data_IF_189315309806
#
_entry.id   IF_189315309806
#
_cell.length_a   1.000
_cell.length_b   1.000
_cell.length_c   1.000
_cell.angle_alpha   90.00
_cell.angle_beta   90.00
_cell.angle_gamma   90.00
#
_symmetry.space_group_name_H-M   'P 1'
#
loop_
_entity.id
_entity.type
_entity.pdbx_description
1 polymer ?
#
# COMPACT_ATOMS: atom_id res chain seq x y z
N UNK A 1 -5.40 -28.71 53.26
CA UNK A 1 -4.98 -27.39 53.69
C UNK A 1 -5.97 -26.93 54.77
N UNK A 2 -7.12 -26.15 54.78
CA UNK A 2 -7.71 -25.31 55.88
C UNK A 2 -8.03 -26.64 57.19
N UNK A 3 -8.33 -27.57 56.82
CA UNK A 3 -8.64 -28.42 58.08
C UNK A 3 -7.61 -28.73 59.25
N UNK A 4 -6.42 -28.88 58.27
CA UNK A 4 -5.51 -29.50 59.18
C UNK A 4 -4.87 -27.64 59.75
N UNK A 5 -5.09 -26.56 59.25
CA UNK A 5 -4.95 -25.48 59.54
C UNK A 5 -6.09 -25.03 60.85
N UNK A 6 -7.32 -25.59 61.09
CA UNK A 6 -7.84 -25.70 61.93
C UNK A 6 -7.65 -26.76 63.13
N UNK A 7 -7.00 -27.85 63.06
CA UNK A 7 -6.68 -28.64 63.88
C UNK A 7 -5.03 -28.72 64.12
N UNK A 8 -4.23 -27.73 63.57
CA UNK A 8 -3.03 -27.03 64.42
C UNK A 8 -3.32 -26.54 65.47
N UNK A 9 -4.38 -25.20 64.92
CA UNK A 9 -5.08 -24.28 65.79
C UNK A 9 -5.46 -25.07 67.20
N UNK A 10 -6.39 -25.55 67.24
CA UNK A 10 -6.75 -26.69 68.03
C UNK A 10 -6.04 -27.16 69.07
N UNK A 11 -5.01 -27.71 68.53
CA UNK A 11 -3.98 -28.61 69.58
C UNK A 11 -2.66 -27.70 69.93
N UNK A 12 -3.03 -26.48 68.97
CA UNK A 12 -1.87 -25.22 69.89
C UNK A 12 -2.43 -24.90 70.94
N UNK A 13 -3.79 -24.43 71.32
CA UNK A 13 -4.61 -23.87 72.09
C UNK A 13 -4.65 -24.86 73.04
N UNK A 14 -4.60 -26.21 72.91
CA UNK A 14 -4.94 -27.22 74.16
C UNK A 14 -3.04 -27.23 74.57
N UNK A 15 -2.39 -27.09 74.24
CA UNK A 15 -1.09 -26.74 74.61
C UNK A 15 -1.04 -26.01 75.65
N UNK A 16 -1.56 -24.89 75.80
CA UNK A 16 -1.62 -23.69 76.65
C UNK A 16 -2.40 -24.22 77.52
N UNK A 17 -3.16 -24.90 77.67
CA UNK A 17 -4.32 -25.15 78.81
C UNK A 17 -3.69 -26.35 79.48
N UNK A 18 -3.56 -27.45 78.93
CA UNK A 18 -3.55 -28.60 79.19
C UNK A 18 -2.39 -29.50 79.34
N UNK A 19 -2.23 -29.50 80.82
CA UNK A 19 -1.12 -30.50 81.21
C UNK A 19 -0.54 -31.74 80.84
N UNK A 20 -1.55 -32.52 80.27
CA UNK A 20 -1.22 -33.46 80.08
C UNK A 20 -1.46 -33.69 78.27
N UNK A 21 -1.13 -32.68 77.83
CA UNK A 21 -0.94 -32.67 76.73
C UNK A 21 0.05 -33.36 75.41
N UNK A 22 -0.27 -34.16 74.57
CA UNK A 22 1.14 -34.79 74.10
C UNK A 22 1.68 -33.96 72.60
N UNK A 23 3.16 -33.59 72.98
CA UNK A 23 3.16 -33.01 71.74
C UNK A 23 3.43 -33.88 70.16
N UNK A 24 3.04 -35.19 70.37
CA UNK A 24 3.60 -36.33 69.14
C UNK A 24 2.25 -35.79 68.42
N UNK A 25 1.35 -35.11 68.79
CA UNK A 25 -0.36 -34.93 68.27
C UNK A 25 0.36 -33.68 66.72
N UNK A 26 1.05 -32.49 67.25
CA UNK A 26 1.23 -31.47 66.26
C UNK A 26 2.20 -32.15 65.43
N UNK A 27 3.20 -32.87 66.11
CA UNK A 27 4.09 -33.82 65.04
C UNK A 27 3.47 -34.36 63.82
N UNK A 28 2.55 -35.17 64.37
CA UNK A 28 2.13 -36.02 63.09
C UNK A 28 0.98 -35.04 62.32
N UNK A 29 0.04 -33.52 62.96
CA UNK A 29 0.01 -33.04 61.96
C UNK A 29 0.41 -32.06 60.54
N UNK A 30 1.56 -32.00 61.65
CA UNK A 30 3.13 -31.05 60.59
C UNK A 30 3.06 -32.31 59.87
N UNK A 31 3.58 -33.05 59.90
CA UNK A 31 3.50 -34.46 58.86
C UNK A 31 2.76 -34.29 57.70
N UNK A 32 1.15 -34.23 58.58
CA UNK A 32 0.59 -34.59 57.60
C UNK A 32 0.88 -32.84 56.43
N UNK A 33 0.79 -32.09 56.91
CA UNK A 33 0.92 -30.26 56.43
C UNK A 33 2.03 -30.65 55.65
N UNK A 34 3.24 -31.04 55.73
CA UNK A 34 4.01 -31.36 54.41
C UNK A 34 3.87 -31.98 53.42
N UNK A 35 2.93 -33.00 53.78
CA UNK A 35 3.01 -34.20 52.66
C UNK A 35 1.24 -33.31 51.45
N UNK A 36 0.88 -32.57 52.07
CA UNK A 36 -0.32 -31.78 51.30
C UNK A 36 0.30 -30.55 50.57
N UNK A 37 1.14 -29.72 51.35
CA UNK A 37 1.91 -28.99 50.34
C UNK A 37 2.73 -29.60 49.53
N UNK A 38 3.44 -30.81 49.71
CA UNK A 38 4.10 -31.10 48.20
C UNK A 38 2.96 -31.51 47.64
N UNK A 39 2.35 -31.98 47.13
CA UNK A 39 0.65 -32.56 46.51
C UNK A 39 0.58 -31.49 46.09
N UNK A 40 0.48 -30.08 46.73
CA UNK A 40 -0.27 -29.04 46.08
C UNK A 40 0.71 -28.19 45.25
N UNK A 41 2.13 -28.08 45.83
CA UNK A 41 3.19 -27.65 44.85
C UNK A 41 3.22 -28.66 43.66
N UNK A 42 3.62 -29.86 43.91
CA UNK A 42 3.92 -30.52 42.56
C UNK A 42 2.52 -30.37 41.83
N UNK A 43 1.19 -30.75 42.09
CA UNK A 43 -0.03 -30.09 41.51
C UNK A 43 -0.07 -29.01 40.64
N UNK A 44 0.49 -28.08 41.13
CA UNK A 44 0.57 -26.70 40.66
C UNK A 44 1.67 -26.52 39.79
N UNK A 45 2.72 -27.55 39.81
CA UNK A 45 4.35 -27.08 38.72
C UNK A 45 3.43 -27.68 37.35
N UNK A 46 2.51 -28.74 37.87
CA UNK A 46 2.03 -29.96 36.63
C UNK A 46 1.43 -29.12 35.93
N UNK A 47 0.55 -28.43 36.61
CA UNK A 47 -0.52 -27.04 35.65
C UNK A 47 -0.01 -26.18 34.89
N UNK A 48 1.55 -25.72 35.53
CA UNK A 48 2.07 -24.83 34.92
C UNK A 48 2.45 -25.15 34.07
N UNK A 49 2.98 -26.53 33.65
CA UNK A 49 4.08 -26.82 32.92
C UNK A 49 3.15 -27.37 31.58
N UNK A 50 1.54 -27.31 31.71
CA UNK A 50 0.84 -28.01 31.02
C UNK A 50 0.31 -26.60 30.50
N UNK A 51 -0.08 -25.37 30.97
CA UNK A 51 -0.68 -23.89 30.75
C UNK A 51 0.72 -23.24 30.20
N UNK A 52 2.22 -23.43 30.14
CA UNK A 52 3.51 -23.03 29.34
C UNK A 52 3.42 -23.83 27.83
N UNK A 53 3.02 -25.07 28.30
CA UNK A 53 2.98 -25.77 26.90
C UNK A 53 1.85 -25.96 25.62
N UNK A 54 0.72 -24.94 26.24
CA UNK A 54 -0.79 -24.87 25.46
C UNK A 54 -0.48 -23.02 25.10
N UNK A 55 0.32 -22.68 25.60
CA UNK A 55 0.86 -21.00 25.52
C UNK A 55 1.58 -21.11 24.29
N UNK A 56 2.59 -22.45 24.44
CA UNK A 56 3.94 -22.31 23.28
C UNK A 56 3.08 -22.68 22.13
N UNK A 57 2.31 -23.67 21.96
CA UNK A 57 1.12 -24.33 20.89
C UNK A 57 0.75 -23.21 20.70
N UNK A 58 -0.07 -22.08 21.06
CA UNK A 58 -1.06 -21.32 20.54
C UNK A 58 0.18 -20.27 19.89
N UNK A 59 1.09 -20.08 20.23
CA UNK A 59 2.36 -18.74 19.84
C UNK A 59 2.38 -19.45 18.35
N UNK A 60 3.23 -20.57 18.76
CA UNK A 60 3.04 -21.53 16.93
C UNK A 60 2.31 -21.59 15.69
N UNK A 61 0.86 -21.64 16.75
CA UNK A 61 0.03 -21.72 15.72
C UNK A 61 -0.41 -20.47 15.09
N UNK A 62 -0.55 -19.14 16.15
CA UNK A 62 -0.29 -17.56 15.53
C UNK A 62 0.55 -17.20 14.85
N UNK A 63 1.99 -17.95 14.73
CA UNK A 63 3.07 -17.37 13.80
C UNK A 63 2.82 -17.65 13.07
N UNK A 64 2.38 -19.30 13.03
CA UNK A 64 2.59 -20.38 11.28
C UNK A 64 1.00 -19.24 10.37
N UNK A 65 -0.19 -18.62 11.01
CA UNK A 65 -1.00 -18.26 10.78
C UNK A 65 -0.35 -16.99 10.15
N UNK A 66 0.00 -15.64 10.70
CA UNK A 66 0.97 -14.76 10.52
C UNK A 66 1.32 -15.00 9.47
N UNK A 67 2.45 -15.83 9.31
CA UNK A 67 3.49 -15.93 8.37
C UNK A 67 2.83 -16.59 6.65
N UNK A 68 1.57 -17.23 6.79
CA UNK A 68 0.26 -17.68 5.45
C UNK A 68 0.11 -16.70 5.54
N UNK A 69 -0.52 -15.40 6.14
CA UNK A 69 -1.24 -14.48 5.98
C UNK A 69 -0.11 -13.15 5.61
N UNK A 70 0.86 -13.41 5.52
CA UNK A 70 2.02 -12.09 5.35
C UNK A 70 2.49 -12.62 3.91
N UNK A 71 2.65 -13.88 3.73
CA UNK A 71 3.24 -14.52 2.10
C UNK A 71 2.06 -14.58 1.13
N UNK A 72 0.90 -14.33 1.73
CA UNK A 72 0.10 -14.29 0.45
C UNK A 72 -0.24 -13.01 0.22
N UNK A 73 0.16 -11.70 0.98
CA UNK A 73 -0.10 -10.75 0.95
C UNK A 73 0.94 -9.99 0.06
N UNK A 74 2.15 -10.55 0.02
CA UNK A 74 2.89 -10.35 -0.45
C UNK A 74 2.89 -10.87 -1.93
N UNK A 75 2.35 -11.66 -2.23
CA UNK A 75 2.68 -12.65 -3.50
C UNK A 75 1.23 -11.65 -4.33
N UNK A 76 0.29 -11.27 -3.77
CA UNK A 76 -1.33 -10.05 -4.01
C UNK A 76 -0.17 -9.08 -4.32
N UNK A 77 0.88 -8.38 -3.40
CA UNK A 77 1.44 -6.68 -3.83
C UNK A 77 2.26 -7.32 -4.96
N UNK A 78 3.07 -7.99 -5.17
CA UNK A 78 3.79 -8.86 -6.59
C UNK A 78 2.82 -8.24 -7.67
N UNK A 79 1.85 -9.37 -7.84
CA UNK A 79 0.94 -9.29 -9.32
C UNK A 79 0.53 -7.80 -9.32
N UNK A 80 -0.05 -7.36 -8.14
CA UNK A 80 -0.93 -5.88 -8.41
C UNK A 80 0.73 -4.65 -8.83
N UNK A 81 1.76 -5.31 -8.23
CA UNK A 81 3.15 -4.40 -9.28
C UNK A 81 3.42 -4.70 -10.61
N UNK A 82 2.82 -5.83 -11.36
CA UNK A 82 3.44 -6.22 -12.19
C UNK A 82 1.83 -5.79 -13.02
N UNK A 83 0.98 -5.79 -12.64
CA UNK A 83 0.03 -5.65 -13.09
C UNK A 83 -0.29 -3.88 -13.58
N UNK A 84 0.44 -3.00 -12.63
CA UNK A 84 0.55 -1.80 -12.77
C UNK A 84 1.25 -1.30 -13.51
N UNK A 85 2.62 -1.50 -13.13
CA UNK A 85 3.36 -1.45 -14.34
C UNK A 85 2.99 -1.94 -16.10
N UNK A 86 2.59 -3.25 -16.01
CA UNK A 86 1.51 -3.21 -17.23
C UNK A 86 0.66 -2.36 -17.71
N UNK A 87 0.09 -1.86 -16.93
CA UNK A 87 -0.99 -0.77 -17.46
C UNK A 87 -0.09 0.52 -17.75
N UNK A 88 0.79 1.07 -17.14
CA UNK A 88 1.41 2.24 -17.16
C UNK A 88 2.33 1.98 -18.59
N UNK A 89 2.76 1.24 -18.62
CA UNK A 89 3.45 0.98 -20.34
C UNK A 89 2.55 0.86 -21.19
N UNK A 90 1.41 -0.03 -21.23
CA UNK A 90 0.21 0.20 -22.18
C UNK A 90 -0.15 1.75 -21.99
N UNK A 91 -0.29 2.59 -21.31
CA UNK A 91 -0.80 3.98 -21.16
C UNK A 91 0.01 5.02 -21.80
N UNK A 92 1.57 4.86 -21.57
CA UNK A 92 2.68 4.88 -22.17
C UNK A 92 2.81 5.47 -23.59
N UNK A 93 2.75 3.82 -24.10
CA UNK A 93 2.72 3.46 -25.82
C UNK A 93 1.48 4.20 -26.25
N UNK A 94 0.40 4.44 -25.60
CA UNK A 94 -0.88 5.01 -26.12
C UNK A 94 -0.78 6.34 -26.06
N UNK A 95 -0.05 6.61 -25.60
CA UNK A 95 0.15 8.48 -25.32
C UNK A 95 1.34 9.08 -26.55
N UNK A 96 2.32 8.16 -25.88
CA UNK A 96 3.13 7.89 -27.85
C UNK A 96 2.80 7.95 -28.91
N UNK A 97 1.46 7.45 -29.44
CA UNK A 97 1.05 7.04 -30.34
C UNK A 97 0.37 8.42 -31.02
N UNK A 98 0.05 8.87 -29.70
CA UNK A 98 -1.49 9.72 -29.82
C UNK A 98 -1.00 11.15 -30.44
N UNK A 99 0.46 11.25 -29.68
CA UNK A 99 1.53 12.34 -29.97
C UNK A 99 2.05 12.45 -31.30
N UNK A 100 2.54 11.07 -31.62
CA UNK A 100 2.92 10.97 -32.91
C UNK A 100 2.02 10.88 -34.14
N UNK A 101 0.82 10.92 -33.83
CA UNK A 101 -0.28 10.87 -34.70
C UNK A 101 -0.65 12.34 -34.85
N UNK A 102 -0.68 13.12 -34.11
CA UNK A 102 -0.66 15.05 -33.53
C UNK A 102 0.03 15.37 -34.71
N UNK A 103 1.37 14.70 -34.39
CA UNK A 103 2.31 15.72 -34.89
C UNK A 103 2.91 15.53 -36.34
N UNK A 104 2.24 14.41 -36.53
CA UNK A 104 2.31 13.71 -38.15
C UNK A 104 0.75 14.33 -38.95
N UNK A 105 0.01 14.97 -38.12
CA UNK A 105 -1.64 15.83 -38.72
C UNK A 105 -1.16 17.00 -38.59
N UNK A 106 -0.26 17.70 -37.45
CA UNK A 106 0.20 18.93 -37.56
C UNK A 106 1.29 19.82 -38.95
N UNK A 107 2.13 18.52 -39.04
CA UNK A 107 2.77 18.62 -40.18
C UNK A 107 2.45 18.95 -41.25
N UNK A 108 1.57 17.94 -41.68
CA UNK A 108 0.97 17.94 -42.99
C UNK A 108 -0.27 19.14 -43.10
N UNK A 109 -1.06 19.49 -41.94
CA UNK A 109 -1.67 20.55 -41.96
C UNK A 109 -0.83 22.07 -41.92
N UNK A 110 0.58 22.31 -41.54
CA UNK A 110 1.62 23.23 -42.55
C UNK A 110 2.16 23.31 -43.32
N UNK A 111 2.14 21.84 -43.97
CA UNK A 111 2.25 22.26 -45.41
C UNK A 111 1.01 22.41 -46.27
N UNK A 112 -0.22 21.98 -45.73
CA UNK A 112 -1.61 22.46 -46.93
C UNK A 112 -1.80 23.86 -46.63
N UNK A 113 -1.08 24.45 -45.45
CA UNK A 113 -1.55 25.72 -45.61
C UNK A 113 -0.21 27.11 -46.16
N UNK A 114 0.76 25.95 -45.96
CA UNK A 114 1.85 27.02 -46.70
C UNK A 114 1.82 26.77 -47.64
N UNK A 115 1.53 25.64 -48.48
CA UNK A 115 0.75 25.25 -50.17
C UNK A 115 -0.62 26.84 -50.75
N UNK A 116 -1.27 27.11 -49.28
CA UNK A 116 -2.15 27.86 -49.58
C UNK A 116 -1.75 29.20 -50.07
N UNK A 117 -1.73 29.56 -48.51
CA UNK A 117 -0.56 30.92 -48.46
C UNK A 117 0.41 30.85 -49.47
N UNK A 118 1.23 30.14 -50.39
CA UNK A 118 1.99 30.49 -51.61
C UNK A 118 0.75 30.76 -52.98
N UNK A 119 -0.07 29.73 -53.54
CA UNK A 119 -0.92 30.14 -53.86
C UNK A 119 -1.59 31.93 -53.82
N UNK A 120 -2.26 32.17 -52.71
CA UNK A 120 -2.62 33.38 -52.23
C UNK A 120 -1.53 34.29 -53.11
N UNK A 121 -0.26 34.43 -52.11
CA UNK A 121 0.49 35.08 -52.95
C UNK A 121 1.04 35.49 -54.43
N UNK A 122 1.03 34.44 -55.00
CA UNK A 122 1.03 34.33 -56.54
C UNK A 122 0.24 34.94 -56.86
N UNK A 123 -1.45 34.68 -56.53
CA UNK A 123 -3.05 35.24 -57.25
C UNK A 123 -2.46 37.13 -57.03
N UNK A 124 -1.90 37.39 -55.78
CA UNK A 124 -2.03 38.70 -55.60
C UNK A 124 -0.81 39.38 -56.47
N UNK A 125 0.12 38.58 -56.28
CA UNK A 125 0.96 38.94 -57.01
C UNK A 125 0.81 39.06 -58.72
N UNK A 126 0.45 38.02 -59.60
CA UNK A 126 -0.13 37.77 -60.82
C UNK A 126 -0.99 39.41 -61.43
N UNK A 127 -2.30 39.44 -59.96
CA UNK A 127 -3.22 40.26 -59.78
C UNK A 127 -2.53 42.17 -60.07
N UNK A 128 -1.63 42.57 -58.97
CA UNK A 128 -0.86 44.00 -58.94
C UNK A 128 -0.25 43.80 -60.39
N UNK A 129 0.46 42.53 -61.06
CA UNK A 129 1.85 42.98 -62.15
C UNK A 129 0.53 43.31 -62.99
N UNK A 130 -0.67 43.01 -63.22
CA UNK A 130 -1.59 43.23 -64.31
C UNK A 130 -2.28 44.52 -64.23
N UNK A 131 -2.57 44.73 -62.73
CA UNK A 131 -3.02 45.96 -62.92
C UNK A 131 -1.57 47.36 -62.96
N UNK A 132 -0.49 47.20 -62.66
CA UNK A 132 0.35 47.47 -62.91
C UNK A 132 0.75 48.12 -64.90
N UNK A 133 0.26 46.61 -65.38
CA UNK A 133 0.39 46.30 -67.13
C UNK A 133 -0.42 47.83 -67.31
N UNK A 134 -1.41 47.29 -66.75
CA UNK A 134 -2.82 48.21 -66.89
C UNK A 134 -3.04 49.91 -67.15
N UNK A 135 -1.75 50.01 -65.56
CA UNK A 135 -1.77 51.56 -65.31
C UNK A 135 -0.84 52.19 -66.45
N UNK A 136 0.29 51.32 -66.65
CA UNK A 136 1.35 51.57 -67.92
C UNK A 136 0.96 51.81 -69.28
N UNK A 137 -0.07 50.91 -69.97
CA UNK A 137 -1.30 50.71 -71.27
C UNK A 137 -1.78 52.45 -70.76
N UNK A 138 -2.25 52.49 -69.97
CA UNK A 138 -3.05 53.97 -69.87
C UNK A 138 -2.22 55.18 -69.73
N UNK A 139 -1.14 55.12 -69.11
CA UNK A 139 -0.47 56.00 -69.58
C UNK A 139 -0.02 56.13 -70.74
N UNK A 140 0.45 55.52 -71.55
CA UNK A 140 1.25 55.39 -72.64
C UNK A 140 0.13 55.68 -74.25
N UNK A 141 -1.02 55.34 -73.67
CA UNK A 141 -2.03 55.74 -73.85
C UNK A 141 -2.72 57.13 -74.11
N UNK A 142 -2.51 57.63 -73.05
CA UNK A 142 -2.46 59.29 -72.89
C UNK A 142 -1.06 60.21 -72.88
N UNK A 143 -0.25 59.45 -73.38
CA UNK A 143 1.13 59.86 -74.08
C UNK A 143 1.04 60.56 -75.63
N UNK A 144 -0.45 59.96 -76.37
CA UNK A 144 -0.72 59.78 -77.36
C UNK A 144 -1.56 60.54 -77.76
N UNK A 145 -2.29 61.40 -76.63
CA UNK A 145 -3.83 62.29 -76.44
C UNK A 145 -3.06 63.87 -75.92
N UNK A 146 -2.06 64.58 -77.02
CA UNK A 146 -1.60 65.49 -76.76
C UNK A 146 -2.09 66.60 -78.05
N UNK A 147 -3.73 67.10 -77.77
CA UNK A 147 -4.17 67.70 -79.06
C UNK A 147 -3.39 69.18 -78.89
N UNK A 148 -3.26 69.51 -80.97
CA UNK A 148 -2.68 70.54 -81.03
C UNK A 148 -3.57 71.86 -81.06
N UNK A 149 -3.67 72.78 -80.22
CA UNK A 149 -3.97 74.10 -80.40
C UNK A 149 -4.36 74.81 -81.31
#
# INVERSE_FOLDING_TARGET
MEALISQFEILSDRALCDKSFDPHAIEDVMKLFELDAYKAWAASELEQDEQVREAETHMDKAEDHLHSVMDSAMEELRRFEEEMDRMAQAELESLVGAAEEARTAGKTAEMAAAASARKYIESAVSSAAASMRSAVKAVSSHSKKVHPS
#
